data_IF_815643054627
#
_entry.id   IF_815643054627
#
_cell.length_a   1.000
_cell.length_b   1.000
_cell.length_c   1.000
_cell.angle_alpha   90.00
_cell.angle_beta   90.00
_cell.angle_gamma   90.00
#
_symmetry.space_group_name_H-M   'P 1'
#
loop_
_entity.id
_entity.type
_entity.pdbx_description
1 polymer ?
#
# COMPACT_ATOMS: atom_id res chain seq x y z
N UNK A 1 12.30 -13.32 14.13
CA UNK A 1 12.86 -14.65 13.85
C UNK A 1 12.58 -15.46 12.64
N UNK A 2 11.58 -14.77 11.24
CA UNK A 2 11.73 -14.82 10.17
C UNK A 2 12.20 -14.23 8.84
N UNK A 3 12.84 -13.12 9.46
CA UNK A 3 12.78 -11.99 8.73
C UNK A 3 13.68 -12.27 7.28
N UNK A 4 14.69 -13.66 7.35
CA UNK A 4 15.36 -14.03 6.21
C UNK A 4 14.28 -14.80 5.40
N UNK A 5 13.51 -14.82 5.42
CA UNK A 5 12.65 -15.94 4.67
C UNK A 5 10.92 -14.77 4.03
N UNK A 6 11.31 -13.56 4.02
CA UNK A 6 10.64 -12.25 3.58
C UNK A 6 10.90 -13.11 1.67
N UNK A 7 9.72 -12.78 1.22
CA UNK A 7 10.08 -13.52 -0.46
C UNK A 7 10.67 -12.58 -1.26
N UNK A 8 11.50 -12.71 -1.61
CA UNK A 8 12.46 -11.99 -2.72
C UNK A 8 12.46 -12.34 -3.94
N UNK A 9 12.37 -10.95 -5.25
CA UNK A 9 12.00 -11.53 -6.47
C UNK A 9 13.58 -11.39 -7.43
N UNK A 10 14.12 -12.21 -8.06
CA UNK A 10 15.60 -12.13 -8.82
C UNK A 10 14.91 -11.74 -10.46
N UNK A 11 15.64 -11.03 -11.03
CA UNK A 11 15.82 -11.03 -12.38
C UNK A 11 17.43 -10.65 -12.97
N UNK A 12 17.70 -11.31 -14.29
CA UNK A 12 19.09 -11.07 -14.56
C UNK A 12 19.67 -12.52 -14.77
N UNK A 13 20.77 -11.80 -15.52
CA UNK A 13 21.49 -13.08 -16.61
C UNK A 13 22.22 -14.39 -15.46
N UNK A 14 22.46 -13.69 -14.39
CA UNK A 14 22.44 -14.60 -13.12
C UNK A 14 21.36 -15.12 -11.77
N UNK A 15 20.42 -15.14 -12.31
CA UNK A 15 19.41 -14.77 -11.03
C UNK A 15 19.25 -16.65 -10.76
N UNK A 16 19.29 -17.37 -11.50
CA UNK A 16 19.40 -18.62 -10.89
C UNK A 16 20.43 -19.37 -10.14
N UNK A 17 21.51 -18.75 -10.27
CA UNK A 17 23.36 -18.66 -9.62
C UNK A 17 22.71 -18.22 -8.19
N UNK A 18 22.20 -16.94 -8.45
CA UNK A 18 21.71 -16.17 -6.92
C UNK A 18 20.77 -16.55 -6.53
N UNK A 19 19.96 -17.42 -7.02
CA UNK A 19 18.52 -18.20 -6.13
C UNK A 19 19.19 -19.51 -5.82
N UNK A 20 20.34 -20.43 -6.09
CA UNK A 20 20.35 -21.20 -5.29
C UNK A 20 20.97 -20.93 -3.96
N UNK A 21 22.20 -20.08 -4.26
CA UNK A 21 22.98 -19.36 -2.95
C UNK A 21 21.96 -18.83 -1.94
N UNK A 22 21.04 -17.83 -1.99
CA UNK A 22 20.28 -17.34 -1.16
C UNK A 22 19.19 -18.41 -0.42
N UNK A 23 18.60 -19.69 -1.33
CA UNK A 23 18.39 -21.07 -0.81
C UNK A 23 19.11 -21.51 0.08
N UNK A 24 20.52 -21.80 -0.25
CA UNK A 24 21.40 -22.37 0.74
C UNK A 24 21.25 -21.88 2.06
N UNK A 25 21.29 -20.42 2.06
CA UNK A 25 21.38 -19.10 2.99
C UNK A 25 19.80 -19.34 3.96
N UNK A 26 19.17 -20.25 3.50
CA UNK A 26 17.28 -20.12 3.88
C UNK A 26 16.66 -19.23 3.88
N UNK A 27 16.76 -18.70 2.28
CA UNK A 27 16.09 -17.22 2.18
C UNK A 27 14.96 -17.85 1.51
N UNK A 28 14.23 -17.02 0.96
CA UNK A 28 12.71 -17.09 -0.13
C UNK A 28 12.76 -17.22 -1.21
N UNK A 29 14.11 -16.95 -2.50
CA UNK A 29 14.29 -16.21 -3.76
C UNK A 29 13.36 -17.21 -4.66
N UNK A 30 12.74 -16.01 -5.46
CA UNK A 30 11.92 -16.19 -6.87
C UNK A 30 12.63 -15.74 -8.04
N UNK A 31 12.78 -16.55 -9.19
CA UNK A 31 13.30 -16.33 -10.34
C UNK A 31 12.07 -15.83 -10.95
N UNK A 32 12.15 -14.24 -11.48
CA UNK A 32 11.01 -13.64 -12.36
C UNK A 32 11.23 -13.33 -13.93
N UNK A 33 12.68 -13.50 -14.02
CA UNK A 33 12.75 -13.08 -15.52
C UNK A 33 14.48 -12.95 -15.57
N UNK A 34 14.94 -13.01 -16.84
CA UNK A 34 16.46 -13.01 -17.79
C UNK A 34 16.99 -11.95 -17.27
N UNK A 35 15.95 -10.78 -17.48
CA UNK A 35 16.68 -9.49 -17.71
C UNK A 35 16.88 -8.61 -16.41
N UNK A 36 17.80 -7.67 -16.21
CA UNK A 36 18.28 -7.11 -15.06
C UNK A 36 17.17 -5.70 -15.17
N UNK A 37 16.16 -5.48 -13.66
CA UNK A 37 15.16 -4.90 -13.60
C UNK A 37 13.62 -4.92 -13.62
N UNK A 38 13.34 -6.02 -14.00
CA UNK A 38 12.17 -7.17 -14.36
C UNK A 38 11.61 -7.04 -12.91
N UNK A 39 12.18 -7.80 -12.20
CA UNK A 39 11.80 -8.12 -10.29
C UNK A 39 11.98 -6.80 -9.51
N UNK A 40 12.50 -5.14 -10.13
CA UNK A 40 11.82 -4.43 -9.57
C UNK A 40 10.66 -3.78 -9.92
N UNK A 41 10.86 -3.66 -11.34
CA UNK A 41 9.72 -3.57 -12.26
C UNK A 41 7.87 -3.94 -11.77
N UNK A 42 8.80 -5.30 -11.73
CA UNK A 42 7.37 -6.03 -10.88
C UNK A 42 6.63 -5.60 -9.91
N UNK A 43 7.84 -5.20 -8.60
CA UNK A 43 7.43 -4.66 -7.17
C UNK A 43 6.76 -3.42 -7.40
N UNK A 44 7.30 -2.02 -8.45
CA UNK A 44 6.91 -1.32 -8.53
C UNK A 44 5.13 -1.00 -8.73
N UNK A 45 5.06 -1.89 -9.83
CA UNK A 45 3.92 -2.32 -10.54
C UNK A 45 2.65 -2.45 -9.15
N UNK A 46 2.80 -3.62 -8.63
CA UNK A 46 2.18 -4.18 -7.82
C UNK A 46 1.90 -3.03 -6.78
N UNK A 47 2.87 -2.47 -6.44
CA UNK A 47 2.75 -1.01 -5.57
C UNK A 47 1.69 -0.34 -6.12
N UNK A 48 1.09 0.15 -7.30
CA UNK A 48 0.32 0.65 -7.82
C UNK A 48 -1.18 0.31 -7.25
N UNK A 49 -1.38 -1.06 -7.26
CA UNK A 49 -2.44 -1.54 -7.12
C UNK A 49 -3.20 -1.96 -5.33
N UNK A 50 -1.84 -2.11 -4.57
CA UNK A 50 -1.48 -2.10 -3.08
C UNK A 50 -2.05 -1.04 -2.47
N UNK A 51 -1.01 -0.03 -2.70
CA UNK A 51 -1.52 0.92 -2.18
C UNK A 51 -2.38 2.15 -2.89
N UNK A 52 -2.53 1.94 -3.64
CA UNK A 52 -3.73 2.62 -4.36
C UNK A 52 -4.72 2.29 -3.72
N UNK A 53 -4.93 1.26 -3.60
CA UNK A 53 -6.43 0.82 -2.68
C UNK A 53 -6.24 1.39 -1.72
N UNK A 54 -5.26 1.08 -0.68
CA UNK A 54 -5.39 1.71 0.87
C UNK A 54 -5.67 3.08 0.67
N UNK A 55 -5.21 4.19 -0.21
CA UNK A 55 -5.69 5.50 -0.08
C UNK A 55 -6.85 5.58 -0.82
N UNK A 56 -7.92 4.67 -1.83
CA UNK A 56 -9.09 5.00 -2.01
C UNK A 56 -10.18 4.80 -0.87
N UNK A 57 -9.54 3.36 -0.54
CA UNK A 57 -10.41 3.10 0.95
C UNK A 57 -10.67 4.39 2.16
N UNK A 58 -9.29 4.85 2.10
CA UNK A 58 -9.37 5.81 3.04
C UNK A 58 -9.68 7.04 2.73
N UNK A 59 -9.49 7.74 1.39
CA UNK A 59 -10.50 8.56 1.09
C UNK A 59 -11.74 8.47 1.04
N UNK A 60 -12.40 7.44 0.32
CA UNK A 60 -13.80 7.08 0.59
C UNK A 60 -14.31 6.84 1.75
N UNK A 61 -13.83 5.82 3.29
CA UNK A 61 -14.32 6.00 4.33
C UNK A 61 -14.24 7.13 5.00
N UNK A 62 -12.92 8.08 5.14
CA UNK A 62 -12.90 9.33 5.99
C UNK A 62 -14.20 10.37 5.21
N UNK A 63 -14.44 10.46 4.09
CA UNK A 63 -15.48 11.14 3.45
C UNK A 63 -17.04 10.21 4.44
N UNK A 64 -17.43 8.94 4.28
CA UNK A 64 -18.38 8.40 4.64
C UNK A 64 -18.84 8.52 5.92
N UNK A 65 -17.49 8.51 6.88
CA UNK A 65 -17.62 8.72 7.97
C UNK A 65 -17.96 10.01 8.57
N UNK A 66 -17.06 11.36 7.51
CA UNK A 66 -17.92 12.53 8.15
C UNK A 66 -18.84 12.64 7.42
N UNK A 67 -19.48 12.21 6.54
CA UNK A 67 -20.95 12.63 6.14
C UNK A 67 -22.29 11.74 6.99
N UNK A 68 -22.16 10.47 7.60
CA UNK A 68 -22.37 9.92 8.79
C UNK A 68 -22.96 8.87 7.77
N UNK A 69 -22.19 8.19 6.80
CA UNK A 69 -22.80 7.19 6.17
C UNK A 69 -21.89 5.64 5.45
N UNK A 70 -20.89 5.75 6.93
CA UNK A 70 -19.82 4.78 6.96
C UNK A 70 -20.21 3.52 6.49
N UNK A 71 -21.47 3.61 7.31
CA UNK A 71 -22.43 1.94 7.76
C UNK A 71 -22.63 1.46 7.16
N UNK A 72 -23.56 2.74 6.11
CA UNK A 72 -24.30 1.98 4.60
C UNK A 72 -23.32 1.34 3.39
N UNK A 73 -22.22 2.39 3.24
CA UNK A 73 -21.00 2.19 2.24
C UNK A 73 -20.05 1.07 2.37
N UNK A 74 -20.20 0.42 3.58
CA UNK A 74 -19.22 -0.63 4.34
C UNK A 74 -20.34 -1.48 3.81
N UNK A 75 -21.43 -1.43 4.42
CA UNK A 75 -22.30 -3.09 4.04
C UNK A 75 -22.28 -2.81 2.56
N UNK A 76 -22.32 -1.85 1.48
CA UNK A 76 -22.47 -2.31 0.07
C UNK A 76 -21.10 -2.81 -0.50
N UNK A 77 -20.35 -2.11 -0.13
CA UNK A 77 -18.69 -2.69 -0.52
C UNK A 77 -19.11 -4.22 0.13
N UNK A 78 -19.35 -4.66 1.16
CA UNK A 78 -19.17 -5.53 1.62
C UNK A 78 -19.76 -6.98 0.85
N UNK A 79 -21.06 -6.52 0.21
CA UNK A 79 -21.90 -6.92 -0.76
C UNK A 79 -21.93 -7.19 -1.94
N UNK A 80 -20.62 -6.17 -2.54
CA UNK A 80 -20.28 -6.11 -3.86
C UNK A 80 -19.26 -6.88 -4.29
N UNK A 81 -18.01 -6.97 -2.80
CA UNK A 81 -17.17 -7.68 -2.90
C UNK A 81 -16.81 -8.78 -1.76
N UNK A 82 -17.44 -9.64 -1.45
CA UNK A 82 -17.63 -10.25 0.02
C UNK A 82 -16.17 -11.07 0.32
N UNK A 83 -15.49 -11.08 -0.72
CA UNK A 83 -13.76 -11.33 -0.76
C UNK A 83 -13.18 -10.81 0.40
N UNK A 84 -13.20 -9.63 0.83
CA UNK A 84 -12.82 -8.64 1.75
C UNK A 84 -13.21 -7.94 2.50
N UNK A 85 -12.75 -8.40 3.92
CA UNK A 85 -13.23 -7.83 5.03
C UNK A 85 -13.17 -5.94 5.15
N UNK A 86 -14.14 -5.65 4.60
CA UNK A 86 -14.06 -4.15 4.24
C UNK A 86 -13.64 -3.43 5.14
N UNK A 87 -14.35 -3.80 6.50
CA UNK A 87 -14.02 -3.00 7.27
C UNK A 87 -12.98 -3.21 8.56
N UNK A 88 -12.35 -3.99 8.55
CA UNK A 88 -10.86 -4.54 8.92
C UNK A 88 -9.67 -3.97 8.01
N UNK A 89 -9.88 -3.86 6.21
CA UNK A 89 -9.41 -3.36 5.51
C UNK A 89 -9.07 -2.22 5.73
N UNK A 90 -10.48 -1.30 5.80
CA UNK A 90 -9.94 -0.15 6.40
C UNK A 90 -9.40 0.58 7.47
N UNK A 91 -9.94 0.01 8.89
CA UNK A 91 -9.15 -0.08 10.06
C UNK A 91 -7.66 -0.58 9.54
N UNK A 92 -6.78 -1.08 9.17
CA UNK A 92 -5.73 -1.64 8.68
C UNK A 92 -4.90 -0.55 7.47
N UNK A 93 -5.75 0.06 6.52
CA UNK A 93 -5.37 0.96 6.08
C UNK A 93 -4.70 2.08 6.32
N UNK A 94 -5.87 2.60 7.60
CA UNK A 94 -5.90 4.15 8.00
C UNK A 94 -4.41 4.18 8.69
N UNK A 95 -4.26 2.94 10.01
CA UNK A 95 -3.12 2.88 10.59
C UNK A 95 -2.00 2.41 9.79
N UNK A 96 -1.88 2.13 8.72
CA UNK A 96 -0.51 1.40 7.95
C UNK A 96 -0.18 3.37 7.15
N UNK A 97 -0.95 4.29 6.90
CA UNK A 97 -0.66 5.50 6.16
C UNK A 97 -0.31 6.52 7.30
N UNK A 98 -1.19 6.10 8.63
CA UNK A 98 -0.88 6.81 9.95
C UNK A 98 0.71 6.64 10.29
N UNK A 99 1.14 5.52 10.54
CA UNK A 99 2.08 4.93 11.27
C UNK A 99 3.26 5.05 10.30
N UNK A 100 2.93 4.68 9.14
CA UNK A 100 4.26 4.83 7.77
C UNK A 100 3.97 5.52 6.70
N UNK A 101 3.17 6.40 6.28
CA UNK A 101 2.43 7.18 5.65
C UNK A 101 3.72 7.43 4.74
N UNK A 102 4.60 8.77 5.32
CA UNK A 102 5.75 9.19 4.90
C UNK A 102 6.87 8.15 4.02
N UNK A 103 7.06 7.16 4.90
CA UNK A 103 7.81 6.06 3.73
C UNK A 103 7.15 5.41 3.01
N UNK A 104 5.76 5.33 3.19
CA UNK A 104 4.88 4.67 1.87
C UNK A 104 5.11 5.91 0.60
N UNK A 105 4.81 6.78 1.33
CA UNK A 105 4.58 8.15 -0.09
C UNK A 105 5.85 8.08 -0.42
N UNK A 106 7.03 8.44 0.20
CA UNK A 106 8.26 8.19 -0.97
C UNK A 106 8.29 7.12 -1.84
N UNK A 107 8.42 5.83 -1.49
CA UNK A 107 7.84 4.56 -2.21
C UNK A 107 7.39 5.10 -3.37
N UNK A 108 6.07 5.50 -2.98
CA UNK A 108 4.95 5.56 -4.79
C UNK A 108 5.54 7.05 -5.42
N UNK A 109 6.09 7.88 -4.74
CA UNK A 109 7.06 8.81 -5.80
C UNK A 109 8.20 7.91 -6.68
N UNK A 110 8.74 6.99 -6.68
CA UNK A 110 9.35 5.93 -6.93
C UNK A 110 8.61 5.26 -7.68
N UNK A 111 7.33 4.87 -7.61
CA UNK A 111 6.50 4.25 -8.36
C UNK A 111 6.24 5.31 -9.44
N UNK A 112 5.51 6.30 -9.14
CA UNK A 112 5.05 7.58 -9.93
C UNK A 112 6.76 7.53 -10.92
N UNK A 113 7.74 7.46 -10.46
CA UNK A 113 8.98 7.63 -11.54
C UNK A 113 8.90 6.33 -12.54
N UNK A 114 8.77 5.38 -11.97
CA UNK A 114 9.01 4.26 -12.76
C UNK A 114 7.81 4.26 -13.92
N UNK A 115 6.46 4.49 -13.30
CA UNK A 115 5.67 4.66 -14.51
C UNK A 115 5.90 5.49 -15.50
N UNK A 116 6.42 7.04 -15.09
CA UNK A 116 6.90 8.05 -16.03
C UNK A 116 8.27 7.34 -17.02
N UNK A 117 8.83 6.33 -16.31
CA UNK A 117 10.22 5.46 -17.24
C UNK A 117 9.61 4.40 -18.05
N UNK A 118 8.57 4.52 -18.26
CA UNK A 118 7.53 3.55 -19.07
C UNK A 118 7.00 4.34 -20.52
N UNK A 119 7.14 5.70 -19.88
CA UNK A 119 5.90 6.90 -20.92
C UNK A 119 4.58 6.71 -20.46
N UNK A 120 4.32 6.40 -19.24
CA UNK A 120 2.84 6.52 -18.75
C UNK A 120 2.59 7.47 -17.57
N UNK A 121 0.85 7.97 -17.34
CA UNK A 121 1.10 8.74 -16.46
C UNK A 121 0.96 7.93 -15.73
N UNK A 122 1.00 8.37 -14.43
CA UNK A 122 1.47 8.23 -12.33
C UNK A 122 0.53 9.14 -12.05
N UNK A 123 -1.10 9.74 -12.71
CA UNK A 123 -2.27 10.27 -11.81
C UNK A 123 -2.28 9.62 -10.30
N UNK A 124 -2.78 8.55 -10.46
CA UNK A 124 -2.90 7.66 -8.99
C UNK A 124 -1.72 7.27 -8.23
N UNK A 125 -0.89 6.81 -9.11
CA UNK A 125 0.27 6.65 -8.18
C UNK A 125 0.81 7.91 -7.41
N UNK A 126 0.73 9.09 -8.16
CA UNK A 126 1.18 10.39 -7.17
C UNK A 126 -0.07 11.31 -6.54
N UNK A 127 -1.13 10.81 -6.74
CA UNK A 127 -2.10 11.47 -5.75
C UNK A 127 -2.05 10.18 -4.58
N UNK A 128 -1.80 8.78 -4.55
CA UNK A 128 -1.66 8.08 -3.75
C UNK A 128 -0.49 8.69 -2.96
N UNK A 129 0.32 8.52 -3.16
CA UNK A 129 1.95 9.97 -2.65
C UNK A 129 1.58 10.69 -1.39
N UNK A 130 0.66 11.83 -2.22
CA UNK A 130 0.15 12.92 -1.53
C UNK A 130 -0.74 12.85 -0.53
N UNK A 131 -1.57 11.82 -0.85
CA UNK A 131 -2.38 11.25 0.45
C UNK A 131 -1.98 10.45 1.30
N UNK A 132 -0.99 9.75 1.48
CA UNK A 132 -0.31 8.80 2.38
C UNK A 132 1.06 9.54 2.78
N UNK A 133 1.29 10.87 2.60
CA UNK A 133 2.15 11.53 3.37
C UNK A 133 0.91 12.90 3.96
N UNK A 134 0.04 13.36 3.61
CA UNK A 134 -0.67 14.08 4.05
C UNK A 134 -1.16 13.61 5.53
N UNK A 135 -1.82 12.36 5.59
CA UNK A 135 -2.78 11.83 6.21
C UNK A 135 -0.99 11.09 7.49
N UNK A 136 -0.05 10.99 7.38
CA UNK A 136 0.87 10.96 8.27
C UNK A 136 1.32 11.78 8.71
N UNK A 137 1.42 13.47 7.67
CA UNK A 137 2.06 14.60 8.29
C UNK A 137 0.62 15.11 9.67
N UNK A 138 -0.55 14.64 9.87
CA UNK A 138 -1.40 14.40 10.67
C UNK A 138 -1.01 14.65 11.99
N UNK A 139 -0.27 13.18 12.11
CA UNK A 139 0.33 13.02 13.59
C UNK A 139 -0.34 12.40 14.83
N UNK A 140 -1.19 12.11 14.09
CA UNK A 140 -2.66 11.94 14.87
C UNK A 140 -2.39 10.75 15.78
N UNK A 141 -3.05 11.02 17.03
CA UNK A 141 -2.89 9.78 17.86
C UNK A 141 -3.86 8.46 17.82
N UNK A 142 -3.82 8.06 16.87
CA UNK A 142 -5.10 6.80 16.13
C UNK A 142 -5.58 5.76 17.17
N UNK A 143 -7.08 5.50 17.37
CA UNK A 143 -7.17 4.30 18.13
C UNK A 143 -7.15 2.63 17.64
N UNK A 144 -7.74 2.06 17.91
CA UNK A 144 -8.37 0.69 17.59
C UNK A 144 -8.97 0.60 16.65
N UNK A 145 -9.33 0.01 15.75
CA UNK A 145 -10.10 -0.53 14.58
C UNK A 145 -10.84 0.73 13.39
N UNK A 146 -11.85 0.69 12.58
CA UNK A 146 -11.65 1.56 11.81
C UNK A 146 -12.55 3.34 12.27
N UNK A 147 -13.55 3.10 13.59
CA UNK A 147 -14.17 4.11 13.61
C UNK A 147 -13.24 5.08 14.45
N UNK A 148 -12.76 4.73 15.66
CA UNK A 148 -11.99 5.45 15.88
C UNK A 148 -10.64 6.30 15.83
N UNK A 149 -9.84 5.17 14.39
CA UNK A 149 -8.98 6.11 13.85
C UNK A 149 -9.81 6.83 12.71
N UNK A 150 -10.85 6.58 12.03
CA UNK A 150 -11.28 7.06 10.98
C UNK A 150 -11.85 8.67 11.74
N UNK A 151 -12.20 8.73 12.72
CA UNK A 151 -12.94 9.97 14.14
C UNK A 151 -11.46 10.79 14.12
N UNK A 152 -10.69 10.27 14.67
CA UNK A 152 -8.97 10.42 14.90
C UNK A 152 -8.34 11.60 13.90
N UNK A 153 -8.49 10.65 12.82
CA UNK A 153 -7.47 11.55 11.62
C UNK A 153 -8.93 12.41 11.25
N UNK A 154 -10.14 12.54 11.24
CA UNK A 154 -10.61 13.53 10.45
C UNK A 154 -10.68 15.02 11.38
N UNK A 155 -10.86 14.71 13.06
CA UNK A 155 -9.76 15.49 13.66
C UNK A 155 -9.06 16.28 13.03
N UNK A 156 -8.29 15.53 12.70
CA UNK A 156 -6.95 16.37 12.69
C UNK A 156 -7.20 16.92 11.47
N UNK A 157 -7.65 16.27 10.17
CA UNK A 157 -7.56 17.24 8.96
C UNK A 157 -8.16 18.58 8.74
N UNK A 158 -9.28 18.51 9.87
CA UNK A 158 -10.56 19.60 9.50
C UNK A 158 -9.84 20.54 11.34
N UNK A 159 -9.22 20.55 11.12
CA UNK A 159 -8.38 21.81 12.18
C UNK A 159 -7.80 22.75 11.29
#
# INVERSE_FOLDING_TARGET
>A
PLRARVPVLLAGPHADAAARALTDLGMNPTVVGDRVGQASTIKMLRSVMIKGIEALTAECLLAARRAGVDGAVLASLQASDPGFDWEARSGYSLERMAVHGRRRAAEMREVARTLRDLDLPDRMASATADWQDQIAALDAEIGDGFGPRADALLAALLR
#
